data_IF_303864994296
#
_entry.id   IF_303864994296
#
_cell.length_a   1.000
_cell.length_b   1.000
_cell.length_c   1.000
_cell.angle_alpha   90.00
_cell.angle_beta   90.00
_cell.angle_gamma   90.00
#
_symmetry.space_group_name_H-M   'P 1'
#
loop_
_entity.id
_entity.type
_entity.pdbx_description
1 polymer ?
#
# COMPACT_ATOMS: atom_id res chain seq x y z
N UNK A 1 0.83 60.69 -12.71
CA UNK A 1 0.42 59.97 -14.24
C UNK A 1 0.20 59.07 -14.06
N UNK A 2 -1.32 58.32 -14.08
CA UNK A 2 -1.58 56.94 -14.20
C UNK A 2 -0.66 56.10 -15.42
N UNK A 3 -0.69 54.79 -15.33
CA UNK A 3 -0.54 53.68 -16.10
C UNK A 3 0.38 52.84 -16.82
N UNK A 4 0.57 51.45 -16.84
CA UNK A 4 0.77 50.80 -17.47
C UNK A 4 2.05 49.92 -17.77
N UNK A 5 2.81 48.56 -18.24
CA UNK A 5 1.94 47.45 -17.83
C UNK A 5 2.69 46.69 -18.58
N UNK A 6 3.39 45.83 -18.79
CA UNK A 6 3.99 44.71 -19.70
C UNK A 6 4.79 43.48 -18.81
N UNK A 7 4.28 42.70 -18.91
CA UNK A 7 4.20 41.35 -18.28
C UNK A 7 5.70 40.88 -18.87
N UNK A 8 7.06 39.67 -18.15
CA UNK A 8 7.80 39.40 -18.75
C UNK A 8 7.26 38.10 -19.33
N UNK A 9 7.17 37.46 -20.62
CA UNK A 9 6.65 36.78 -21.19
C UNK A 9 6.92 35.29 -20.65
N UNK A 10 6.34 34.30 -21.65
CA UNK A 10 6.26 32.78 -21.76
C UNK A 10 7.73 32.33 -21.91
N UNK A 11 8.02 31.85 -20.27
CA UNK A 11 8.88 30.61 -20.69
C UNK A 11 8.05 29.53 -21.56
N UNK A 12 9.03 28.84 -22.32
CA UNK A 12 8.38 27.86 -23.15
C UNK A 12 8.16 26.50 -22.89
N UNK A 13 7.53 25.60 -23.33
CA UNK A 13 6.80 24.70 -22.81
C UNK A 13 8.59 23.67 -23.03
N UNK A 14 8.96 22.93 -22.16
CA UNK A 14 9.95 22.28 -22.16
C UNK A 14 8.68 20.74 -22.77
N UNK A 15 9.20 20.45 -24.38
CA UNK A 15 8.37 19.18 -24.59
C UNK A 15 9.59 18.17 -23.70
N UNK A 16 10.60 18.23 -23.59
CA UNK A 16 11.23 17.12 -23.04
C UNK A 16 11.46 16.24 -21.36
N UNK A 17 10.26 16.58 -20.55
CA UNK A 17 9.83 16.10 -19.56
C UNK A 17 8.84 14.87 -19.68
N UNK A 18 9.04 14.25 -20.71
CA UNK A 18 8.38 12.90 -20.83
C UNK A 18 9.14 11.68 -21.40
N UNK A 19 9.92 12.25 -21.05
CA UNK A 19 10.70 10.98 -20.26
C UNK A 19 10.60 10.63 -18.84
N UNK A 20 9.39 10.68 -18.61
CA UNK A 20 9.51 9.46 -17.19
C UNK A 20 10.01 8.18 -17.31
N UNK A 21 10.30 8.05 -16.39
CA UNK A 21 11.46 6.41 -16.43
C UNK A 21 10.38 5.48 -16.59
N UNK A 22 9.84 5.19 -18.13
CA UNK A 22 9.04 3.44 -18.50
C UNK A 22 9.76 2.78 -18.05
N UNK A 23 9.39 1.55 -17.22
CA UNK A 23 9.95 0.62 -16.92
C UNK A 23 10.39 0.07 -18.40
N UNK A 24 11.70 -0.21 -18.53
CA UNK A 24 12.30 -1.19 -19.77
C UNK A 24 11.67 -2.00 -20.34
N UNK A 25 10.95 -2.74 -20.93
CA UNK A 25 10.77 -3.63 -21.66
C UNK A 25 11.58 -5.21 -21.12
N UNK A 26 12.98 -4.84 -21.60
CA UNK A 26 13.60 -5.69 -21.11
C UNK A 26 14.02 -5.84 -19.87
N UNK A 27 14.22 -4.99 -19.17
CA UNK A 27 13.74 -4.95 -17.79
C UNK A 27 13.09 -5.68 -16.64
N UNK A 28 12.00 -5.32 -17.39
CA UNK A 28 10.54 -5.86 -16.78
C UNK A 28 10.40 -7.14 -16.98
N UNK A 29 10.54 -8.11 -18.11
CA UNK A 29 11.18 -8.98 -18.71
C UNK A 29 11.50 -9.88 -17.89
N UNK A 30 12.91 -9.63 -17.78
CA UNK A 30 14.10 -10.13 -16.64
C UNK A 30 13.60 -10.51 -15.23
N UNK A 31 12.88 -9.27 -14.62
CA UNK A 31 12.46 -8.95 -13.16
C UNK A 31 10.84 -10.18 -12.81
N UNK A 32 10.32 -10.30 -14.25
CA UNK A 32 8.95 -11.04 -14.18
C UNK A 32 9.35 -12.63 -14.26
N UNK A 33 10.76 -12.79 -15.58
CA UNK A 33 10.86 -14.14 -15.23
C UNK A 33 11.85 -14.52 -13.69
N UNK A 34 12.45 -13.71 -13.38
CA UNK A 34 13.31 -13.90 -12.02
C UNK A 34 12.45 -14.34 -10.50
N UNK A 35 11.22 -13.40 -10.78
CA UNK A 35 10.20 -13.36 -9.27
C UNK A 35 9.53 -14.60 -9.94
N UNK A 36 9.16 -15.24 -11.10
CA UNK A 36 8.48 -16.17 -11.72
C UNK A 36 9.28 -17.59 -11.23
N UNK A 37 10.21 -17.44 -11.38
CA UNK A 37 11.42 -18.68 -11.19
C UNK A 37 11.13 -18.92 -9.88
N UNK A 38 11.53 -17.24 -9.24
CA UNK A 38 12.02 -17.31 -7.76
C UNK A 38 10.98 -18.33 -6.83
N UNK A 39 9.72 -17.68 -7.32
CA UNK A 39 8.56 -18.00 -6.40
C UNK A 39 8.23 -19.34 -7.08
N UNK A 40 8.50 -20.33 -7.92
CA UNK A 40 8.73 -21.60 -8.23
C UNK A 40 9.59 -22.61 -7.29
N UNK A 41 10.30 -21.71 -6.89
CA UNK A 41 11.42 -22.74 -6.65
C UNK A 41 11.88 -22.45 -4.98
N UNK A 42 11.23 -21.13 -4.17
CA UNK A 42 10.70 -21.66 -2.86
C UNK A 42 9.96 -22.44 -2.04
N UNK A 43 9.56 -23.28 -2.94
CA UNK A 43 9.21 -24.58 -2.68
C UNK A 43 9.95 -25.90 -2.03
N UNK A 44 11.03 -25.79 -3.12
CA UNK A 44 11.93 -26.55 -3.38
C UNK A 44 13.41 -26.33 -2.68
N UNK A 45 13.78 -24.88 -2.34
CA UNK A 45 15.01 -24.31 -2.04
C UNK A 45 14.83 -23.39 -1.02
N UNK A 46 13.88 -22.92 -0.43
CA UNK A 46 13.15 -21.95 0.51
C UNK A 46 14.84 -20.71 0.32
N UNK A 47 15.22 -21.31 1.07
CA UNK A 47 16.65 -20.39 1.71
C UNK A 47 17.49 -19.70 0.42
N UNK A 48 17.49 -20.51 -0.58
CA UNK A 48 18.11 -19.93 -1.90
C UNK A 48 16.93 -18.62 -2.24
N UNK A 49 16.17 -19.41 -2.66
CA UNK A 49 15.50 -18.32 -3.52
C UNK A 49 14.85 -17.57 -2.73
N UNK A 50 14.47 -17.44 -2.00
CA UNK A 50 14.51 -16.37 -0.65
C UNK A 50 16.02 -14.74 -1.11
N UNK A 51 17.08 -15.75 -0.80
CA UNK A 51 18.25 -15.10 -1.32
C UNK A 51 18.49 -14.36 -2.75
N UNK A 52 17.91 -15.20 -3.57
CA UNK A 52 17.93 -14.75 -5.37
C UNK A 52 16.83 -13.61 -5.12
N UNK A 53 15.96 -13.77 -5.06
CA UNK A 53 14.58 -12.85 -4.60
C UNK A 53 15.03 -11.27 -3.92
N UNK A 54 15.59 -11.49 -2.79
CA UNK A 54 16.23 -9.98 -2.09
C UNK A 54 17.70 -9.68 -2.89
N UNK A 55 18.39 -10.23 -3.61
CA UNK A 55 20.32 -10.26 -4.02
C UNK A 55 19.62 -9.29 -5.35
N UNK A 56 17.99 -9.73 -6.27
CA UNK A 56 17.56 -9.45 -7.59
C UNK A 56 16.62 -7.95 -6.89
N UNK A 57 16.30 -7.94 -5.41
CA UNK A 57 15.58 -6.69 -5.35
C UNK A 57 16.77 -5.33 -4.78
N UNK A 58 18.07 -5.95 -4.38
CA UNK A 58 19.20 -4.77 -4.69
C UNK A 58 19.74 -4.51 -5.78
N UNK A 59 19.89 -5.32 -6.97
CA UNK A 59 20.06 -4.99 -8.15
C UNK A 59 19.19 -3.66 -8.84
N UNK A 60 17.55 -3.45 -8.26
CA UNK A 60 17.00 -2.74 -8.79
C UNK A 60 16.47 -1.29 -8.07
N UNK A 61 16.71 -1.64 -6.80
CA UNK A 61 16.53 -1.00 -5.73
C UNK A 61 17.51 -0.24 -5.11
N UNK A 62 18.40 0.81 -4.50
CA UNK A 62 19.31 1.35 -3.89
C UNK A 62 19.16 2.11 -2.88
N UNK A 63 19.26 2.17 -1.45
CA UNK A 63 18.95 3.41 -0.49
C UNK A 63 18.57 2.15 0.83
N UNK A 64 18.32 3.20 1.77
CA UNK A 64 17.91 2.66 3.48
C UNK A 64 16.57 1.66 3.29
N UNK A 65 15.67 2.03 2.53
CA UNK A 65 14.43 1.20 2.66
C UNK A 65 15.01 -0.48 2.49
N UNK A 66 16.23 -0.77 1.74
CA UNK A 66 16.42 -2.00 1.67
C UNK A 66 17.37 -2.77 2.21
N UNK A 67 18.26 -1.24 3.33
CA UNK A 67 19.16 -2.34 4.36
C UNK A 67 18.11 -2.56 5.51
N UNK A 68 17.12 -2.17 5.65
CA UNK A 68 16.05 -2.36 6.45
C UNK A 68 15.43 -3.89 6.21
N UNK A 69 15.05 -4.27 4.83
CA UNK A 69 14.08 -5.12 4.73
C UNK A 69 15.69 -6.43 4.47
N UNK A 70 16.62 -6.16 4.17
CA UNK A 70 17.39 -7.18 3.79
C UNK A 70 17.97 -7.08 5.02
N UNK A 71 18.26 -6.70 6.69
CA UNK A 71 18.31 -7.29 7.49
C UNK A 71 17.22 -8.40 8.32
N UNK A 72 16.29 -7.82 7.94
CA UNK A 72 14.92 -8.96 8.20
C UNK A 72 14.96 -10.35 7.54
N UNK A 73 15.89 -9.86 5.89
CA UNK A 73 16.36 -11.03 5.36
C UNK A 73 17.27 -11.79 5.83
N UNK A 74 18.40 -11.22 6.06
CA UNK A 74 19.50 -11.43 6.74
C UNK A 74 19.50 -12.44 7.93
N UNK A 75 17.83 -11.92 8.54
CA UNK A 75 18.40 -12.66 9.74
C UNK A 75 17.17 -13.97 9.70
N UNK A 76 16.44 -13.78 9.01
CA UNK A 76 15.76 -14.64 8.17
C UNK A 76 16.67 -16.39 7.96
N UNK A 77 17.12 -15.69 7.02
CA UNK A 77 18.09 -16.19 6.00
C UNK A 77 19.20 -16.95 7.42
N UNK A 78 19.78 -16.69 8.49
CA UNK A 78 20.36 -17.20 9.60
C UNK A 78 19.83 -17.85 10.64
N UNK A 79 18.83 -17.70 10.82
CA UNK A 79 17.47 -18.88 11.78
C UNK A 79 17.03 -19.77 11.41
N UNK A 80 17.01 -21.23 10.63
CA UNK A 80 16.54 -21.90 10.34
C UNK A 80 15.32 -22.31 10.64
N UNK A 81 14.86 -22.15 12.04
CA UNK A 81 13.54 -22.33 12.65
C UNK A 81 12.65 -20.64 13.03
N UNK A 82 13.12 -19.72 12.17
CA UNK A 82 12.55 -18.76 11.66
C UNK A 82 10.73 -19.07 11.70
N UNK A 83 9.98 -18.60 12.20
CA UNK A 83 8.55 -18.51 11.59
C UNK A 83 8.34 -17.53 10.69
N UNK A 84 9.38 -16.69 9.72
CA UNK A 84 9.00 -16.68 8.51
C UNK A 84 8.72 -17.22 7.27
N UNK A 85 9.87 -18.36 7.72
CA UNK A 85 9.55 -19.83 6.69
C UNK A 85 8.54 -19.88 6.70
N UNK A 86 7.50 -20.38 8.15
CA UNK A 86 5.65 -20.90 7.97
C UNK A 86 5.07 -19.57 7.50
N UNK A 87 5.75 -18.52 7.62
CA UNK A 87 4.86 -17.22 6.76
C UNK A 87 5.11 -17.53 5.20
N UNK A 88 5.87 -17.86 4.67
CA UNK A 88 5.96 -17.71 3.46
C UNK A 88 5.45 -19.18 3.09
N UNK A 89 5.54 -20.18 3.63
CA UNK A 89 5.01 -21.38 3.29
C UNK A 89 3.55 -21.55 3.24
N UNK A 90 2.75 -20.54 4.25
CA UNK A 90 1.11 -20.45 4.56
C UNK A 90 1.42 -19.35 2.99
N UNK A 91 2.12 -18.25 2.78
CA UNK A 91 1.51 -17.72 1.55
C UNK A 91 1.16 -18.72 -0.07
N UNK A 92 2.49 -19.12 -0.12
CA UNK A 92 2.61 -20.02 -1.44
C UNK A 92 1.50 -21.39 -1.34
N UNK A 93 1.48 -21.85 -0.33
CA UNK A 93 0.24 -22.94 0.06
C UNK A 93 -1.02 -22.10 -0.62
N UNK A 94 -1.63 -21.02 0.11
CA UNK A 94 -2.63 -20.25 0.24
C UNK A 94 -2.72 -20.28 -1.12
N UNK A 95 -1.98 -19.09 -1.63
CA UNK A 95 -1.98 -18.30 -2.91
C UNK A 95 -1.46 -18.31 -4.56
N UNK A 96 -2.30 -18.43 -5.42
CA UNK A 96 -1.90 -18.57 -6.72
C UNK A 96 -0.41 -17.76 -6.83
N UNK A 97 0.27 -18.60 -7.55
CA UNK A 97 1.95 -17.74 -8.38
C UNK A 97 1.41 -16.68 -9.10
N UNK A 98 0.40 -16.37 -9.71
CA UNK A 98 0.43 -14.91 -10.70
C UNK A 98 0.14 -14.42 -9.74
N UNK A 99 -1.15 -13.87 -8.63
CA UNK A 99 -1.22 -13.25 -7.64
C UNK A 99 0.07 -12.53 -6.88
N UNK A 100 0.46 -13.65 -6.67
CA UNK A 100 2.02 -13.41 -5.89
C UNK A 100 3.36 -12.62 -6.65
N UNK A 101 3.34 -12.72 -7.63
CA UNK A 101 4.30 -12.39 -9.04
C UNK A 101 3.43 -10.56 -9.48
N UNK A 102 2.51 -10.89 -9.51
CA UNK A 102 1.77 -9.41 -10.02
C UNK A 102 1.62 -8.74 -9.11
N UNK A 103 1.24 -8.82 -7.72
CA UNK A 103 0.96 -7.76 -6.49
C UNK A 103 2.65 -7.40 -6.32
N UNK A 104 3.42 -8.68 -6.33
CA UNK A 104 4.48 -8.56 -5.19
C UNK A 104 5.94 -7.52 -6.17
N UNK A 105 5.67 -7.70 -7.85
CA UNK A 105 6.49 -6.65 -8.64
C UNK A 105 6.01 -5.53 -8.49
N UNK A 106 4.52 -5.19 -8.75
CA UNK A 106 3.99 -4.16 -8.61
C UNK A 106 4.19 -3.08 -7.21
N UNK A 107 4.46 -3.83 -6.23
CA UNK A 107 4.63 -3.14 -4.87
C UNK A 107 6.09 -2.67 -4.91
N UNK A 108 6.97 -3.70 -5.11
CA UNK A 108 8.66 -3.57 -5.14
C UNK A 108 9.11 -2.94 -6.35
N UNK A 109 8.71 -3.51 -7.88
CA UNK A 109 9.49 -2.51 -8.68
C UNK A 109 8.84 -1.44 -9.12
N UNK A 110 7.33 -1.34 -9.87
CA UNK A 110 6.69 -0.49 -9.44
C UNK A 110 6.39 0.45 -8.44
N UNK A 111 6.27 0.34 -7.15
CA UNK A 111 5.97 1.14 -6.08
C UNK A 111 7.47 1.67 -6.20
N UNK A 112 8.39 0.82 -5.01
CA UNK A 112 9.56 0.87 -4.42
C UNK A 112 10.98 1.22 -5.18
N UNK A 113 10.52 1.18 -6.86
CA UNK A 113 11.66 1.09 -7.52
C UNK A 113 11.52 2.25 -8.95
N UNK A 114 10.55 2.07 -9.73
CA UNK A 114 10.06 3.16 -10.71
C UNK A 114 9.86 4.13 -10.18
N UNK A 115 8.48 4.24 -9.20
CA UNK A 115 7.33 5.44 -8.46
C UNK A 115 8.42 6.16 -7.41
N UNK A 116 9.73 5.71 -7.12
CA UNK A 116 10.41 6.28 -6.20
C UNK A 116 11.17 7.11 -7.18
N UNK A 117 12.31 6.84 -8.04
CA UNK A 117 12.71 7.25 -8.93
C UNK A 117 12.18 8.44 -10.28
N UNK A 118 11.13 8.12 -10.30
CA UNK A 118 9.91 9.34 -10.44
C UNK A 118 9.56 10.48 -9.51
N UNK A 119 9.12 10.01 -8.16
CA UNK A 119 9.20 11.19 -7.05
C UNK A 119 9.93 11.70 -7.18
N UNK A 120 11.46 11.28 -6.47
CA UNK A 120 13.25 11.77 -7.32
C UNK A 120 13.20 12.68 -7.99
N UNK A 121 13.20 12.50 -9.22
CA UNK A 121 12.65 13.89 -10.42
C UNK A 121 12.03 14.36 -10.42
N UNK A 122 10.34 15.01 -9.35
CA UNK A 122 10.00 15.80 -9.66
C UNK A 122 10.36 17.03 -8.34
N UNK A 123 11.14 16.39 -7.11
CA UNK A 123 11.78 16.73 -6.03
C UNK A 123 12.33 18.32 -6.84
N UNK A 124 11.50 19.18 -6.40
CA UNK A 124 11.83 20.68 -6.67
C UNK A 124 11.47 20.95 -8.23
N UNK A 125 10.91 20.23 -8.75
CA UNK A 125 9.68 20.80 -9.81
C UNK A 125 8.24 20.84 -8.78
N UNK A 126 7.71 20.06 -8.31
CA UNK A 126 6.24 20.09 -7.63
C UNK A 126 6.53 20.99 -6.50
N UNK A 127 5.77 21.80 -5.82
CA UNK A 127 5.83 22.66 -4.48
C UNK A 127 5.07 21.87 -3.57
N UNK A 128 4.94 20.44 -3.47
CA UNK A 128 4.49 19.92 -2.65
C UNK A 128 4.85 18.42 -2.82
N UNK A 129 4.81 17.68 -1.74
CA UNK A 129 4.87 16.25 -1.18
C UNK A 129 4.41 15.70 -2.17
N UNK A 130 4.84 14.33 -2.60
CA UNK A 130 4.46 13.42 -3.31
C UNK A 130 4.65 12.07 -2.96
N UNK A 131 3.52 11.34 -1.94
CA UNK A 131 3.37 10.60 -1.26
C UNK A 131 3.81 9.31 -1.85
N UNK A 132 4.10 8.01 -1.80
CA UNK A 132 4.56 6.92 -2.05
C UNK A 132 3.12 5.94 -2.82
N UNK A 133 2.14 6.30 -1.58
CA UNK A 133 0.55 5.74 -1.42
C UNK A 133 -0.81 6.58 -0.99
N UNK A 134 -1.58 6.34 -1.89
CA UNK A 134 -2.87 7.40 -1.50
C UNK A 134 -4.03 5.88 -0.76
N UNK A 135 -4.04 6.52 0.34
CA UNK A 135 -5.46 5.59 0.70
C UNK A 135 -6.58 6.24 0.38
N UNK A 136 -7.75 5.87 0.18
CA UNK A 136 -9.16 6.58 0.09
C UNK A 136 -10.22 5.25 0.55
N UNK A 137 -10.87 6.20 1.11
CA UNK A 137 -12.63 5.70 1.53
C UNK A 137 -13.35 5.78 0.90
N UNK A 138 -14.02 4.82 1.05
CA UNK A 138 -15.60 4.92 -0.09
C UNK A 138 -16.32 4.25 0.89
N UNK A 139 -17.97 4.77 0.95
CA UNK A 139 -18.70 4.08 1.76
C UNK A 139 -20.21 4.18 0.74
N UNK A 140 -20.60 3.04 -0.11
CA UNK A 140 -21.08 3.36 -0.72
C UNK A 140 -22.70 3.10 -0.15
N UNK A 141 -23.11 2.93 0.84
CA UNK A 141 -24.13 2.90 1.50
C UNK A 141 -24.43 4.99 1.80
N UNK A 142 -23.59 5.73 1.53
CA UNK A 142 -23.57 7.29 1.45
C UNK A 142 -23.84 8.14 0.16
N UNK A 143 -24.62 8.52 0.10
CA UNK A 143 -24.89 8.95 -1.13
C UNK A 143 -23.26 10.32 -1.39
N UNK A 144 -22.99 11.02 -0.26
CA UNK A 144 -21.65 12.05 -0.37
C UNK A 144 -20.99 11.06 -0.58
N UNK A 145 -20.47 10.07 -0.68
CA UNK A 145 -19.16 9.61 -0.73
C UNK A 145 -18.61 9.45 -2.17
N UNK A 146 -17.09 9.45 -1.95
CA UNK A 146 -16.11 9.38 -3.45
C UNK A 146 -16.97 8.17 -3.99
N UNK A 147 -16.69 8.62 -5.08
CA UNK A 147 -17.04 7.09 -6.37
C UNK A 147 -16.37 6.37 -6.34
N UNK A 148 -16.78 5.58 -7.51
CA UNK A 148 -15.25 4.28 -7.91
C UNK A 148 -14.44 5.17 -9.16
N UNK A 149 -15.15 6.30 -10.46
CA UNK A 149 -14.74 7.07 -11.27
C UNK A 149 -14.05 8.12 -10.56
N UNK A 150 -13.99 8.37 -9.28
CA UNK A 150 -12.91 9.63 -8.23
C UNK A 150 -11.72 8.87 -8.25
N UNK A 151 -11.92 7.35 -7.60
CA UNK A 151 -11.14 6.33 -7.59
C UNK A 151 -9.78 6.39 -8.43
N UNK A 152 -10.71 5.77 -9.37
CA UNK A 152 -10.12 5.27 -10.61
C UNK A 152 -9.41 7.22 -11.53
N UNK A 153 -9.99 7.89 -11.52
CA UNK A 153 -9.40 9.21 -11.87
C UNK A 153 -7.76 9.78 -10.83
N UNK A 154 -7.98 9.32 -9.71
CA UNK A 154 -7.07 9.70 -8.63
C UNK A 154 -6.04 8.45 -9.17
N UNK A 155 -6.04 7.63 -9.38
CA UNK A 155 -5.09 6.48 -10.08
C UNK A 155 -4.51 7.12 -11.19
N UNK A 156 -5.35 7.28 -11.80
CA UNK A 156 -4.77 8.26 -13.29
C UNK A 156 -4.35 9.04 -12.73
N UNK A 157 -3.93 9.96 -12.51
CA UNK A 157 -3.26 11.08 -12.02
C UNK A 157 -2.22 10.90 -11.07
N UNK A 158 -2.17 9.99 -10.14
CA UNK A 158 -1.01 9.51 -9.85
C UNK A 158 -0.25 8.93 -10.16
N UNK A 159 -0.29 7.83 -11.05
CA UNK A 159 0.38 7.36 -11.87
C UNK A 159 1.76 7.84 -12.74
N UNK A 160 1.86 8.97 -13.51
CA UNK A 160 2.06 10.42 -13.86
C UNK A 160 3.54 10.70 -12.56
N UNK A 161 2.48 10.59 -11.80
CA UNK A 161 3.52 11.34 -9.72
C UNK A 161 4.05 10.57 -9.73
N UNK A 162 3.96 9.50 -10.52
CA UNK A 162 5.20 7.78 -9.12
C UNK A 162 4.59 7.14 -8.40
N UNK A 163 3.27 6.98 -8.66
CA UNK A 163 2.01 6.43 -7.47
C UNK A 163 1.30 5.30 -8.10
N UNK A 164 2.09 4.54 -7.55
CA UNK A 164 1.81 2.77 -7.98
C UNK A 164 0.54 1.77 -6.88
N UNK A 165 0.85 2.42 -5.42
CA UNK A 165 0.27 1.98 -4.55
C UNK A 165 -1.27 2.52 -3.90
N UNK A 166 -2.29 1.78 -3.74
CA UNK A 166 -3.30 2.46 -3.67
C UNK A 166 -3.87 1.72 -2.50
N UNK A 167 -4.40 2.11 -1.18
CA UNK A 167 -5.51 1.55 -0.11
C UNK A 167 -6.69 1.83 -0.64
N UNK A 168 -8.14 1.01 -0.53
CA UNK A 168 -9.14 1.51 -0.84
C UNK A 168 -9.45 0.36 0.54
N UNK A 169 -10.27 1.28 1.41
CA UNK A 169 -11.01 1.09 2.87
C UNK A 169 -12.46 1.39 1.74
N UNK A 170 -13.36 0.02 1.86
CA UNK A 170 -14.81 0.01 1.70
C UNK A 170 -15.63 0.28 3.00
N UNK A 171 -16.33 1.03 3.80
CA UNK A 171 -16.86 1.12 4.43
C UNK A 171 -18.54 0.76 4.54
N UNK A 172 -19.35 -0.36 5.07
CA UNK A 172 -20.15 -0.37 5.43
C UNK A 172 -21.11 -1.50 4.62
N UNK A 173 -20.46 -1.29 3.32
CA UNK A 173 -21.21 -1.72 1.95
C UNK A 173 -20.05 -2.87 1.08
N UNK A 174 -20.25 -3.76 0.36
CA UNK A 174 -19.68 -4.25 -1.06
C UNK A 174 -20.60 -3.79 -1.99
N UNK A 175 -21.50 -3.40 -2.20
CA UNK A 175 -22.15 -2.79 -3.54
C UNK A 175 -21.37 -2.24 -4.19
N UNK A 176 -20.06 -1.57 -4.37
CA UNK A 176 -19.66 -1.07 -5.47
C UNK A 176 -18.29 -2.15 -5.80
N UNK A 177 -18.23 -3.22 -5.06
CA UNK A 177 -17.03 -4.44 -5.42
C UNK A 177 -16.95 -4.83 -6.92
N UNK A 178 -17.97 -4.82 -7.37
CA UNK A 178 -17.90 -5.60 -8.95
C UNK A 178 -17.31 -4.51 -9.65
N UNK A 179 -17.14 -2.75 -9.04
CA UNK A 179 -17.30 -1.71 -10.25
C UNK A 179 -15.19 -2.05 -9.43
N UNK A 180 -15.10 -1.69 -8.12
CA UNK A 180 -13.51 -1.85 -8.00
C UNK A 180 -12.89 -2.86 -8.50
N UNK A 181 -12.90 -4.28 -8.53
CA UNK A 181 -12.27 -5.20 -9.03
C UNK A 181 -12.22 -4.85 -10.69
N UNK A 182 -13.05 -4.44 -11.42
CA UNK A 182 -12.66 -3.90 -12.84
C UNK A 182 -11.93 -2.54 -12.95
N UNK A 183 -11.75 -1.86 -12.06
CA UNK A 183 -11.03 -1.06 -11.90
C UNK A 183 -9.42 -1.37 -11.76
N UNK A 184 -9.24 -2.35 -10.82
CA UNK A 184 -8.35 -3.16 -10.48
C UNK A 184 -7.22 -3.46 -11.68
N UNK A 185 -8.41 -4.53 -12.26
CA UNK A 185 -7.65 -4.90 -13.62
C UNK A 185 -7.26 -3.98 -14.92
N UNK A 186 -8.03 -2.95 -14.85
CA UNK A 186 -7.74 -2.26 -15.35
C UNK A 186 -6.35 -0.87 -15.30
N UNK A 187 -5.95 -1.48 -13.86
CA UNK A 187 -4.49 -0.79 -13.93
C UNK A 187 -3.42 -1.55 -13.06
N UNK A 188 -3.19 -2.71 -13.79
CA UNK A 188 -2.17 -3.54 -14.10
C UNK A 188 -1.20 -3.63 -13.22
N UNK A 189 -0.96 -2.14 -13.47
CA UNK A 189 0.91 -2.12 -13.10
C UNK A 189 0.83 -1.35 -11.51
N UNK A 190 -0.72 -0.99 -11.02
CA UNK A 190 -0.53 -0.51 -9.72
C UNK A 190 -1.05 -1.53 -8.98
N UNK A 191 -0.86 -1.70 -7.31
CA UNK A 191 -1.27 -2.66 -6.52
C UNK A 191 -1.95 -1.92 -5.99
N UNK A 192 -3.02 -2.63 -5.07
CA UNK A 192 -3.84 -2.02 -4.31
C UNK A 192 -4.25 -3.13 -2.88
N UNK A 193 -4.56 -2.65 -2.11
CA UNK A 193 -5.13 -3.27 -1.05
C UNK A 193 -6.12 -2.80 -0.60
N UNK A 194 -7.05 -3.80 -0.48
CA UNK A 194 -8.91 -3.76 -0.67
C UNK A 194 -9.26 -3.98 0.93
N UNK A 195 -9.04 -2.89 1.44
CA UNK A 195 -10.17 -3.75 3.15
C UNK A 195 -11.80 -2.94 3.11
N UNK A 196 -12.36 -4.78 2.78
CA UNK A 196 -13.44 -4.78 2.83
C UNK A 196 -14.36 -4.64 4.18
N UNK A 197 -15.83 -4.59 4.25
CA UNK A 197 -16.38 -4.55 5.52
C UNK A 197 -17.07 -6.24 6.10
N UNK A 198 -17.62 -5.94 7.14
CA UNK A 198 -18.21 -7.48 7.36
C UNK A 198 -18.84 -7.43 6.61
N UNK A 199 -18.90 -7.93 5.65
CA UNK A 199 -20.12 -9.26 4.75
C UNK A 199 -19.70 -10.03 3.93
N UNK A 200 -20.22 -10.93 3.68
CA UNK A 200 -20.02 -12.05 3.00
C UNK A 200 -19.84 -11.86 1.44
N UNK A 201 -19.09 -12.59 1.17
CA UNK A 201 -18.68 -12.91 -0.50
C UNK A 201 -20.07 -13.52 -0.70
N UNK A 202 -20.47 -13.05 -2.35
CA UNK A 202 -21.29 -13.64 -3.25
C UNK A 202 -20.03 -14.44 -3.74
N UNK A 203 -20.91 -15.86 -5.09
CA UNK A 203 -20.08 -16.71 -5.70
C UNK A 203 -19.53 -15.79 -7.02
N UNK A 204 -20.02 -14.99 -7.09
CA UNK A 204 -20.15 -13.66 -8.13
C UNK A 204 -19.16 -12.78 -7.79
N UNK A 205 -18.66 -12.32 -6.46
CA UNK A 205 -17.61 -11.42 -6.27
C UNK A 205 -16.16 -12.80 -5.78
N UNK A 206 -16.30 -13.74 -5.77
CA UNK A 206 -15.09 -14.76 -5.29
C UNK A 206 -14.89 -15.10 -6.85
N UNK A 207 -15.54 -14.80 -8.13
CA UNK A 207 -15.50 -15.37 -9.13
C UNK A 207 -14.69 -14.39 -10.29
N UNK A 208 -15.32 -13.09 -10.13
CA UNK A 208 -14.56 -11.94 -9.70
C UNK A 208 -13.24 -11.67 -9.10
N UNK A 209 -13.02 -11.45 -8.33
CA UNK A 209 -11.39 -11.95 -7.25
C UNK A 209 -10.48 -12.85 -8.11
N UNK A 210 -11.05 -13.52 -8.28
CA UNK A 210 -9.89 -14.76 -8.92
C UNK A 210 -9.20 -14.49 -10.17
N UNK A 211 -10.05 -13.16 -11.17
CA UNK A 211 -9.17 -12.89 -12.26
C UNK A 211 -8.13 -11.16 -11.44
N UNK A 212 -8.04 -11.07 -10.29
CA UNK A 212 -7.57 -9.55 -9.92
C UNK A 212 -6.65 -10.48 -9.32
N UNK A 213 -5.10 -9.87 -10.05
CA UNK A 213 -3.94 -10.39 -9.33
C UNK A 213 -3.48 -8.99 -8.63
N UNK A 214 -3.15 -8.51 -8.79
CA UNK A 214 -2.83 -7.13 -8.21
C UNK A 214 -3.10 -6.38 -6.81
N UNK A 215 -4.19 -7.12 -6.55
CA UNK A 215 -4.88 -6.80 -5.22
C UNK A 215 -4.62 -7.71 -4.08
N UNK A 216 -4.26 -7.23 -2.89
CA UNK A 216 -4.77 -7.86 -1.37
C UNK A 216 -5.93 -7.37 -1.10
N UNK A 217 -6.48 -8.54 -0.49
CA UNK A 217 -7.81 -8.23 0.10
C UNK A 217 -7.87 -8.09 0.83
N UNK A 218 -8.61 -7.38 2.27
CA UNK A 218 -8.44 -7.69 3.80
C UNK A 218 -9.46 -7.72 4.23
N UNK A 219 -10.15 -8.67 5.41
CA UNK A 219 -11.00 -8.86 6.27
C UNK A 219 -10.95 -8.58 7.30
N UNK A 220 -12.18 -7.64 8.01
CA UNK A 220 -11.76 -7.43 9.77
C UNK A 220 -12.12 -8.66 10.27
N UNK A 221 -11.06 -8.87 10.99
CA UNK A 221 -10.65 -9.80 12.18
C UNK A 221 -12.06 -9.98 13.11
N UNK A 222 -12.61 -11.08 13.90
CA UNK A 222 -13.22 -11.43 15.24
C UNK A 222 -14.54 -11.05 14.76
N UNK A 223 -14.99 -11.04 13.07
CA UNK A 223 -16.31 -10.94 12.67
C UNK A 223 -17.34 -11.76 11.84
N UNK A 224 -18.31 -12.21 11.72
CA UNK A 224 -19.06 -13.26 11.93
C UNK A 224 -19.06 -13.43 10.31
N UNK A 225 -18.70 -12.98 9.43
CA UNK A 225 -18.46 -13.39 7.73
C UNK A 225 -16.54 -13.45 7.43
N UNK A 226 -15.63 -13.44 8.56
CA UNK A 226 -14.28 -13.51 8.29
C UNK A 226 -13.98 -15.23 7.85
N UNK A 227 -14.30 -15.92 8.37
CA UNK A 227 -14.52 -17.54 8.71
C UNK A 227 -14.42 -18.03 6.77
N UNK A 228 -15.97 -17.70 6.52
CA UNK A 228 -16.31 -18.14 5.75
C UNK A 228 -15.26 -17.24 4.19
N UNK A 229 -15.39 -15.76 4.21
CA UNK A 229 -14.71 -15.42 3.20
C UNK A 229 -13.06 -15.78 2.87
N UNK A 230 -12.54 -16.10 4.06
CA UNK A 230 -10.87 -16.54 4.13
C UNK A 230 -10.86 -18.14 3.85
N UNK A 231 -12.02 -18.77 4.07
CA UNK A 231 -12.06 -19.94 3.51
C UNK A 231 -12.46 -20.09 2.00
N UNK A 232 -13.17 -19.44 1.31
CA UNK A 232 -14.07 -18.79 0.48
C UNK A 232 -12.29 -18.32 -0.27
N UNK A 233 -11.81 -17.51 -0.37
CA UNK A 233 -10.44 -16.87 -0.69
C UNK A 233 -9.20 -17.94 -0.95
N UNK A 234 -8.89 -18.72 0.41
CA UNK A 234 -8.04 -19.87 0.23
C UNK A 234 -8.30 -20.85 -0.41
N UNK A 235 -9.70 -21.38 -0.30
CA UNK A 235 -10.04 -22.61 -2.03
C UNK A 235 -10.08 -22.11 -3.35
N UNK A 236 -10.01 -20.60 -3.47
CA UNK A 236 -9.95 -20.42 -4.99
C UNK A 236 -8.40 -19.93 -4.85
N UNK A 237 -7.58 -20.29 -4.15
CA UNK A 237 -5.88 -19.71 -3.79
C UNK A 237 -5.76 -17.82 -4.09
N UNK A 238 -7.09 -16.93 -3.84
CA UNK A 238 -6.68 -15.61 -3.81
C UNK A 238 -5.95 -14.85 -2.62
N UNK A 239 -5.15 -14.03 -3.32
CA UNK A 239 -4.66 -13.64 -2.07
C UNK A 239 -5.23 -12.62 -0.83
N UNK A 240 -5.16 -12.99 0.06
CA UNK A 240 -6.08 -11.94 1.08
C UNK A 240 -4.93 -12.04 2.70
N UNK A 241 -5.70 -11.04 3.27
CA UNK A 241 -4.80 -10.63 4.27
C UNK A 241 -5.99 -10.85 5.51
N UNK A 242 -5.86 -10.61 6.82
CA UNK A 242 -7.04 -9.91 7.81
C UNK A 242 -6.68 -8.54 8.28
N UNK A 243 -7.22 -7.65 9.13
CA UNK A 243 -7.30 -6.54 9.49
C UNK A 243 -7.71 -6.20 11.00
N UNK A 244 -7.55 -5.48 11.89
CA UNK A 244 -8.05 -5.12 12.97
C UNK A 244 -8.17 -3.30 13.51
N UNK A 245 -9.33 -3.35 14.09
CA UNK A 245 -9.45 -1.60 14.32
C UNK A 245 -8.71 -1.90 15.88
N UNK A 246 -8.17 -0.77 15.99
CA UNK A 246 -7.86 -0.42 17.53
C UNK A 246 -7.82 1.35 18.05
N UNK A 247 -8.09 1.31 19.35
CA UNK A 247 -8.37 2.63 19.49
C UNK A 247 -7.89 2.97 21.09
N UNK A 248 -7.81 3.76 21.88
CA UNK A 248 -7.16 4.06 23.18
C UNK A 248 -7.77 3.11 24.31
N UNK A 249 -8.54 2.67 24.24
CA UNK A 249 -9.20 1.72 25.17
C UNK A 249 -8.77 0.52 25.11
N UNK A 250 -8.94 -0.44 23.51
CA UNK A 250 -8.52 -1.38 22.95
C UNK A 250 -6.87 -1.72 22.74
N UNK A 251 -6.35 -0.85 22.45
CA UNK A 251 -4.74 -0.77 22.34
C UNK A 251 -3.89 -1.86 23.39
N UNK A 252 -4.64 -1.76 24.16
CA UNK A 252 -3.49 -2.16 25.13
C UNK A 252 -3.84 -3.74 25.26
N UNK A 253 -4.97 -4.56 24.76
CA UNK A 253 -4.59 -5.73 24.83
C UNK A 253 -4.37 -6.01 23.27
N UNK A 254 -4.07 -5.67 22.98
CA UNK A 254 -3.24 -5.81 21.93
C UNK A 254 -2.03 -6.06 21.96
N UNK A 255 -1.36 -4.98 22.71
CA UNK A 255 0.05 -5.07 23.01
C UNK A 255 0.57 -5.91 24.27
N UNK A 256 -0.56 -6.16 25.17
CA UNK A 256 -0.38 -7.09 25.87
C UNK A 256 -0.28 -8.53 25.42
N UNK A 257 -0.22 -8.63 24.06
CA UNK A 257 0.20 -10.20 23.21
C UNK A 257 -1.25 -11.13 23.24
N UNK A 258 -2.03 -11.08 24.13
CA UNK A 258 -3.38 -11.73 24.60
C UNK A 258 -4.08 -12.57 23.07
N UNK A 259 -4.46 -11.16 22.04
CA UNK A 259 -5.54 -11.55 21.02
C UNK A 259 -4.51 -11.77 19.60
N UNK A 260 -3.83 -11.95 19.48
CA UNK A 260 -2.55 -12.58 18.35
C UNK A 260 -2.58 -13.90 18.20
N UNK A 261 -3.03 -14.29 19.25
CA UNK A 261 -2.87 -15.96 18.77
C UNK A 261 -4.00 -16.76 18.30
N UNK A 262 -5.27 -15.65 18.32
CA UNK A 262 -6.76 -16.20 18.07
C UNK A 262 -6.57 -15.93 16.01
N UNK A 263 -5.54 -14.76 16.10
CA UNK A 263 -5.62 -14.44 14.52
C UNK A 263 -4.93 -15.27 13.52
N UNK A 264 -3.86 -16.77 14.25
CA UNK A 264 -3.51 -17.98 13.59
C UNK A 264 -4.27 -18.39 12.95
N UNK A 265 -5.20 -18.63 13.25
CA UNK A 265 -6.66 -19.18 12.71
C UNK A 265 -7.19 -18.99 11.45
N UNK A 266 -6.66 -17.96 11.22
CA UNK A 266 -6.99 -17.43 9.54
C UNK A 266 -5.83 -18.03 8.37
N UNK A 267 -5.06 -18.35 9.20
CA UNK A 267 -3.68 -18.43 8.12
C UNK A 267 -3.62 -17.93 7.25
N UNK A 268 -3.95 -16.69 7.64
CA UNK A 268 -3.06 -15.33 6.51
C UNK A 268 -1.55 -15.18 6.63
N UNK A 269 -0.62 -14.70 5.65
CA UNK A 269 0.63 -14.19 5.84
C UNK A 269 1.31 -13.09 7.05
N UNK A 270 -0.19 -12.51 6.83
CA UNK A 270 -0.31 -10.51 7.14
C UNK A 270 -1.37 -10.21 8.21
N UNK A 271 -1.15 -9.28 8.68
CA UNK A 271 -2.03 -8.71 9.48
C UNK A 271 -2.09 -6.84 9.66
N UNK A 272 -2.89 -6.54 9.40
CA UNK A 272 -3.07 -5.37 9.29
C UNK A 272 -3.73 -4.73 10.48
N UNK A 273 -2.94 -3.46 11.76
CA UNK A 273 -3.91 -2.96 12.54
C UNK A 273 -4.09 -1.41 11.97
N UNK A 274 -5.32 -1.34 12.24
CA UNK A 274 -5.77 0.41 11.58
C UNK A 274 -5.86 1.17 13.14
N UNK A 275 -5.33 2.03 13.44
CA UNK A 275 -6.07 3.03 14.30
C UNK A 275 -7.84 3.79 13.78
N UNK A 276 -8.69 3.58 14.81
CA UNK A 276 -9.92 3.98 14.44
C UNK A 276 -9.30 5.50 14.47
N UNK A 277 -10.46 6.27 13.91
CA UNK A 277 -10.87 7.94 13.70
C UNK A 277 -10.81 8.63 15.12
N UNK A 278 -10.86 7.85 16.54
CA UNK A 278 -11.06 8.45 17.68
C UNK A 278 -9.98 7.82 18.18
N UNK A 279 -8.85 7.38 17.02
CA UNK A 279 -7.68 7.12 18.49
C UNK A 279 -6.93 8.22 18.94
N UNK A 280 -6.33 8.37 19.93
CA UNK A 280 -4.96 9.36 19.95
C UNK A 280 -3.68 9.01 19.15
N UNK A 281 -3.01 10.09 18.77
CA UNK A 281 -2.11 10.12 18.35
C UNK A 281 -0.65 9.22 18.97
N UNK A 282 -1.23 9.24 20.03
CA UNK A 282 -0.07 8.43 20.92
C UNK A 282 -0.04 6.74 21.35
N UNK A 283 -1.62 6.71 21.57
CA UNK A 283 -1.42 5.19 21.24
C UNK A 283 -1.31 4.55 19.75
N UNK A 284 -1.31 5.35 18.52
CA UNK A 284 -1.02 5.20 17.35
C UNK A 284 0.22 4.90 17.23
N UNK A 285 1.36 5.73 18.04
CA UNK A 285 2.81 5.68 17.71
C UNK A 285 3.01 4.71 18.08
N UNK A 286 2.48 3.90 19.62
CA UNK A 286 2.80 3.20 20.37
C UNK A 286 2.60 1.67 19.80
N UNK A 287 1.55 1.87 19.27
CA UNK A 287 0.69 0.35 18.05
C UNK A 287 1.76 0.44 17.42
N UNK A 288 1.65 1.37 16.54
CA UNK A 288 3.26 1.08 15.69
C UNK A 288 4.82 0.76 16.08
N UNK A 289 4.83 1.27 16.83
CA UNK A 289 6.33 0.74 17.54
C UNK A 289 5.87 -1.22 17.94
N UNK A 290 4.95 -1.19 18.39
CA UNK A 290 4.95 -2.69 19.09
C UNK A 290 4.90 -4.06 17.40
N UNK A 291 3.90 -3.11 16.59
CA UNK A 291 4.06 -3.86 15.18
C UNK A 291 5.34 -4.00 14.75
N UNK A 292 5.84 -2.99 15.06
CA UNK A 292 7.36 -2.93 14.08
C UNK A 292 8.14 -4.05 15.37
N UNK A 293 8.24 -3.91 16.15
CA UNK A 293 9.02 -4.90 17.11
C UNK A 293 8.62 -6.38 17.57
N UNK A 294 7.01 -6.78 16.57
CA UNK A 294 6.86 -8.01 16.54
C UNK A 294 7.13 -8.45 14.92
N UNK A 295 7.61 -7.47 13.67
CA UNK A 295 8.01 -8.15 13.17
C UNK A 295 9.99 -8.06 13.06
N UNK A 296 10.51 -7.59 13.94
CA UNK A 296 11.79 -7.82 14.33
C UNK A 296 12.22 -9.58 15.47
N UNK A 297 10.95 -9.40 15.79
CA UNK A 297 11.21 -10.75 16.42
C UNK A 297 10.14 -11.28 16.60
N UNK A 298 9.32 -12.15 15.46
CA UNK A 298 8.34 -12.62 15.05
C UNK A 298 8.36 -13.94 16.25
N UNK A 299 6.61 -13.71 16.54
CA UNK A 299 6.15 -14.96 17.49
C UNK A 299 5.26 -15.58 17.13
N UNK A 300 4.55 -15.32 15.69
CA UNK A 300 3.75 -15.94 15.24
C UNK A 300 3.38 -15.25 13.86
N UNK A 301 2.91 -16.78 12.85
CA UNK A 301 3.11 -17.63 11.62
C UNK A 301 2.46 -16.17 10.78
N UNK A 302 2.59 -15.16 11.14
CA UNK A 302 2.35 -13.51 9.97
C UNK A 302 3.06 -12.82 10.15
N UNK A 303 3.19 -11.60 9.21
CA UNK A 303 3.83 -10.59 9.27
C UNK A 303 2.73 -9.05 9.63
N UNK A 304 2.65 -8.81 11.05
CA UNK A 304 2.01 -7.18 11.06
C UNK A 304 2.14 -6.14 10.98
N UNK A 305 1.36 -5.56 10.57
CA UNK A 305 1.91 -3.98 9.97
C UNK A 305 0.83 -2.75 10.62
N UNK A 306 1.25 -1.70 10.92
CA UNK A 306 0.48 -0.69 11.50
C UNK A 306 -0.05 0.39 10.18
N UNK A 307 -0.84 0.50 9.55
CA UNK A 307 -1.22 0.65 8.56
C UNK A 307 -0.57 2.63 8.34
N UNK A 308 -1.12 3.33 9.29
CA UNK A 308 -0.87 4.46 9.74
C UNK A 308 0.49 4.69 10.08
N UNK A 309 1.26 4.36 10.98
CA UNK A 309 2.50 4.35 10.85
C UNK A 309 3.74 3.49 9.76
N UNK A 310 3.55 2.77 9.02
CA UNK A 310 4.17 2.02 8.58
C UNK A 310 3.96 2.52 6.69
N UNK A 311 2.60 3.37 6.84
CA UNK A 311 2.37 4.32 5.43
C UNK A 311 3.34 5.28 5.85
N UNK A 312 3.49 5.63 6.74
CA UNK A 312 4.71 6.79 7.03
C UNK A 312 5.94 6.41 6.52
N UNK A 313 6.92 5.59 7.17
CA UNK A 313 7.69 5.15 7.46
C UNK A 313 8.01 4.70 5.92
N UNK A 314 7.39 4.06 5.36
CA UNK A 314 8.05 3.87 3.73
C UNK A 314 7.80 5.18 2.69
N UNK A 315 6.82 6.10 3.16
CA UNK A 315 6.90 7.09 2.33
C UNK A 315 8.26 7.92 2.86
N UNK A 316 8.58 8.21 4.14
CA UNK A 316 9.72 8.81 4.82
C UNK A 316 11.19 8.17 3.92
N UNK A 317 11.14 6.84 3.99
CA UNK A 317 12.11 6.42 2.64
C UNK A 317 12.36 6.46 1.73
N UNK A 318 10.98 6.27 0.72
CA UNK A 318 10.48 6.84 -0.68
C UNK A 318 11.24 8.34 -0.92
N UNK A 319 10.01 9.01 -0.30
CA UNK A 319 9.78 9.94 -0.61
C UNK A 319 10.54 11.17 0.51
N UNK A 320 11.50 10.85 1.59
CA UNK A 320 12.54 11.57 2.29
C UNK A 320 11.82 12.20 3.11
N UNK A 321 10.43 12.44 3.13
CA UNK A 321 9.14 12.87 4.37
C UNK A 321 8.58 11.97 4.82
N UNK A 322 8.22 11.35 6.38
CA UNK A 322 7.41 10.82 6.89
C UNK A 322 6.02 11.08 6.80
N UNK A 323 5.02 10.91 5.54
CA UNK A 323 3.79 11.55 5.66
C UNK A 323 3.24 10.03 5.15
N UNK A 324 1.32 10.48 5.59
CA UNK A 324 0.37 9.55 4.58
C UNK A 324 -0.86 11.03 4.07
N UNK A 325 -1.27 10.21 3.44
CA UNK A 325 -2.34 10.51 2.73
C UNK A 325 -3.50 9.89 2.71
N UNK A 326 -4.55 9.82 3.22
CA UNK A 326 -5.77 9.15 3.47
C UNK A 326 -7.08 10.72 2.46
N UNK A 327 -7.89 10.16 1.81
CA UNK A 327 -9.13 10.91 1.19
C UNK A 327 -9.91 10.22 2.15
N UNK A 328 -10.73 10.66 2.99
CA UNK A 328 -12.02 10.39 3.75
C UNK A 328 -13.15 10.06 2.65
N UNK A 329 -14.36 9.25 2.88
CA UNK A 329 -15.60 8.98 2.26
C UNK A 329 -16.11 10.10 1.81
N UNK A 330 -16.27 11.16 2.74
CA UNK A 330 -17.22 12.94 2.57
C UNK A 330 -16.03 13.68 1.97
N UNK A 331 -14.73 13.01 1.32
CA UNK A 331 -13.94 13.95 0.88
C UNK A 331 -12.75 14.67 1.28
N UNK A 332 -12.53 14.53 2.68
CA UNK A 332 -12.10 14.92 3.81
C UNK A 332 -10.36 14.86 3.93
N UNK A 333 -9.57 15.07 4.24
CA UNK A 333 -8.58 14.54 3.91
C UNK A 333 -7.54 14.38 5.45
N UNK A 334 -7.57 13.17 5.61
CA UNK A 334 -6.59 12.57 6.63
C UNK A 334 -5.07 13.14 6.23
N UNK A 335 -4.55 13.67 7.19
CA UNK A 335 -2.72 13.25 6.94
C UNK A 335 -2.11 13.29 8.53
N UNK A 336 -0.70 13.68 8.33
CA UNK A 336 0.06 13.20 10.30
C UNK A 336 -0.16 14.65 10.96
N UNK A 337 -0.31 16.06 9.96
CA UNK A 337 -0.95 17.09 10.56
C UNK A 337 -2.28 17.61 11.17
N UNK A 338 -3.22 16.43 10.52
CA UNK A 338 -4.54 16.40 11.28
C UNK A 338 -5.47 15.84 9.72
N UNK A 339 -6.79 16.50 10.04
CA UNK A 339 -7.82 16.28 9.11
C UNK A 339 -8.05 18.04 8.62
N UNK A 340 -8.22 18.22 6.97
CA UNK A 340 -8.18 18.96 6.31
C UNK A 340 -9.76 19.02 5.81
N UNK A 341 -10.21 19.90 6.23
CA UNK A 341 -12.48 19.57 6.24
C UNK A 341 -12.52 20.37 4.29
N UNK A 342 -13.59 20.07 3.57
CA UNK A 342 -14.08 20.79 2.63
C UNK A 342 -13.51 20.64 0.91
N UNK A 343 -12.57 20.04 1.24
CA UNK A 343 -12.14 19.30 -0.26
C UNK A 343 -13.21 18.42 -1.08
N UNK A 344 -13.53 19.01 -1.89
CA UNK A 344 -14.46 18.55 -2.59
C UNK A 344 -14.00 17.97 -4.25
N UNK A 345 -14.42 17.25 -4.68
CA UNK A 345 -14.32 16.15 -6.03
C UNK A 345 -14.13 16.95 -7.00
N UNK A 346 -13.89 18.10 -7.14
CA UNK A 346 -13.75 19.04 -8.61
C UNK A 346 -12.45 19.63 -8.67
N UNK A 347 -11.40 19.42 -7.79
CA UNK A 347 -10.01 19.47 -8.07
C UNK A 347 -8.77 17.93 -8.58
N UNK A 348 -7.87 18.71 -9.13
CA UNK A 348 -6.99 17.81 -9.64
C UNK A 348 -5.93 16.88 -8.16
N UNK A 349 -5.90 15.68 -8.36
CA UNK A 349 -5.12 15.52 -7.30
C UNK A 349 -3.52 15.90 -6.97
N UNK A 350 -2.92 16.74 -7.95
CA UNK A 350 -1.82 17.70 -8.02
C UNK A 350 -1.81 18.68 -7.01
N UNK A 351 -3.47 19.58 -7.27
CA UNK A 351 -3.94 20.50 -6.32
C UNK A 351 -4.24 20.46 -5.19
N UNK A 352 -5.29 18.72 -4.74
CA UNK A 352 -5.67 18.54 -3.59
C UNK A 352 -3.90 18.11 -2.84
N UNK A 353 -2.92 17.35 -3.33
CA UNK A 353 -1.46 17.66 -2.76
C UNK A 353 -0.93 18.69 -2.41
N UNK A 354 -1.53 19.96 -3.30
CA UNK A 354 -0.47 20.70 -2.86
C UNK A 354 -0.97 21.99 -1.66
N UNK A 355 -2.18 21.46 -1.40
CA UNK A 355 -3.20 22.01 -0.21
C UNK A 355 -2.73 20.93 0.98
N UNK A 356 -2.89 19.76 1.04
CA UNK A 356 -2.75 18.80 1.59
C UNK A 356 -1.25 18.68 2.61
N UNK A 357 -0.54 18.62 1.42
CA UNK A 357 1.17 18.32 1.53
C UNK A 357 1.73 19.23 1.04
N UNK A 358 2.13 20.07 1.16
CA UNK A 358 2.73 21.05 0.85
C UNK A 358 4.47 21.24 1.46
N UNK A 359 4.97 21.28 0.38
CA UNK A 359 6.47 21.66 0.75
C UNK A 359 6.59 22.94 1.19
N UNK A 360 7.55 23.19 2.50
CA UNK A 360 7.76 24.47 3.32
C UNK A 360 8.59 25.38 2.34
N UNK A 361 8.13 26.27 2.01
CA UNK A 361 8.83 27.46 1.10
C UNK A 361 10.03 27.31 1.37
N UNK A 362 11.44 26.45 0.13
CA UNK A 362 12.92 27.05 0.33
C UNK A 362 12.94 28.60 1.18
N UNK A 363 13.31 28.54 2.28
CA UNK A 363 13.97 29.78 2.77
C UNK A 363 14.99 30.16 1.74
N UNK A 364 14.78 30.92 1.04
CA UNK A 364 16.04 31.76 -0.19
C UNK A 364 17.35 32.16 0.43
N UNK A 365 18.11 31.06 0.85
CA UNK A 365 18.90 31.34 1.67
C UNK A 365 20.47 31.08 1.02
N UNK A 366 20.83 32.10 0.69
CA UNK A 366 21.95 32.79 -0.06
C UNK A 366 22.19 33.05 -1.24
#
# INVERSE_FOLDING_TARGET
>A
MEKKGGAPGLLLFAPDILHMAKPNPITRAIIDSTVDRGIREVEEDPKRSIRKLTDMGRMFNRGPFLDEIYAMVQDLLRNDDSTYYTVIENLLRNTNRQNLKDFGINIGYNGFTIGRKTIQSLVGVKPFHIPWCISLRINPARHTSITVSEIESCVKQGRPLGIYCYVIRCEESIACLNKLLAMFRNNPDCSFFCLLPDQLLHPEHLKAIRSVTNTLFLFPADTPTVSKNIEAMRAQKSLYSVYIYYNDETAGEWMDGKHWAGLTGYCSSFILTVAADNCSAKTAARMGKYCRNMRTHPEYPFICFDFYSDLSMVDKIISARGQFFEMMENGDIHTVEGVLTDFRHTISLEQILSIALPLPAQDSAG
#
